data_IF_294514842088
#
_entry.id   IF_294514842088
#
_cell.length_a   1.000
_cell.length_b   1.000
_cell.length_c   1.000
_cell.angle_alpha   90.00
_cell.angle_beta   90.00
_cell.angle_gamma   90.00
#
_symmetry.space_group_name_H-M   'P 1'
#
loop_
_entity.id
_entity.type
_entity.pdbx_description
1 polymer ?
#
# COMPACT_ATOMS: atom_id res chain seq x y z
N UNK A 1 -12.36 -12.52 10.54
CA UNK A 1 -11.81 -10.99 10.24
C UNK A 1 -11.28 -11.65 8.81
N UNK A 2 -12.16 -11.03 7.80
CA UNK A 2 -11.71 -11.17 6.35
C UNK A 2 -10.12 -10.06 6.43
N UNK A 3 -9.59 -10.83 5.43
CA UNK A 3 -8.17 -10.48 5.15
C UNK A 3 -8.43 -9.27 4.18
N UNK A 4 -7.91 -7.66 4.71
CA UNK A 4 -8.01 -7.05 3.97
C UNK A 4 -7.26 -6.64 2.58
N UNK A 5 -8.23 -6.15 1.80
CA UNK A 5 -7.51 -6.18 0.32
C UNK A 5 -6.47 -5.19 0.19
N UNK A 6 -6.64 -3.75 0.78
CA UNK A 6 -5.29 -3.18 0.64
C UNK A 6 -3.94 -3.43 1.16
N UNK A 7 -4.50 -3.95 2.65
CA UNK A 7 -2.94 -4.57 3.01
C UNK A 7 -2.18 -5.95 2.24
N UNK A 8 -3.03 -6.64 1.62
CA UNK A 8 -3.21 -7.81 0.40
C UNK A 8 -2.00 -7.14 -0.61
N UNK A 9 -2.69 -6.13 -1.29
CA UNK A 9 -2.00 -5.51 -2.18
C UNK A 9 -0.55 -4.60 -1.88
N UNK A 10 -0.65 -3.90 -0.33
CA UNK A 10 0.16 -3.72 -0.11
C UNK A 10 1.69 -4.56 0.18
N UNK A 11 1.43 -5.34 1.02
CA UNK A 11 2.22 -6.96 0.84
C UNK A 11 3.23 -7.02 -0.50
N UNK A 12 2.04 -7.39 -1.21
CA UNK A 12 2.58 -7.69 -2.80
C UNK A 12 3.47 -6.94 -3.41
N UNK A 13 2.76 -5.27 -3.42
CA UNK A 13 3.83 -4.72 -3.69
C UNK A 13 5.42 -4.52 -3.47
N UNK A 14 4.78 -4.10 -1.86
CA UNK A 14 6.49 -4.53 -0.89
C UNK A 14 7.38 -5.25 -1.61
N UNK A 15 6.92 -6.93 -1.83
CA UNK A 15 7.93 -8.19 -2.85
C UNK A 15 8.18 -7.94 -4.04
N UNK A 16 7.36 -7.06 -5.18
CA UNK A 16 7.77 -6.56 -6.28
C UNK A 16 8.41 -5.76 -6.63
N UNK A 17 8.43 -4.45 -6.00
CA UNK A 17 9.09 -3.30 -5.90
C UNK A 17 11.00 -3.95 -6.17
N UNK A 18 11.51 -4.39 -5.26
CA UNK A 18 12.72 -4.48 -5.54
C UNK A 18 13.64 -5.48 -6.73
N UNK A 19 12.16 -6.15 -7.40
CA UNK A 19 12.78 -6.92 -8.39
C UNK A 19 12.49 -5.88 -9.68
N UNK A 20 11.97 -4.59 -9.65
CA UNK A 20 11.44 -4.17 -11.00
C UNK A 20 13.28 -3.25 -11.47
N UNK A 21 13.13 -3.92 -12.79
CA UNK A 21 14.28 -2.86 -13.45
C UNK A 21 13.93 -1.49 -14.23
N UNK A 22 12.86 -1.60 -14.38
CA UNK A 22 12.27 -0.55 -14.93
C UNK A 22 12.13 0.95 -14.45
N UNK A 23 12.65 1.87 -13.97
CA UNK A 23 12.70 3.67 -13.58
C UNK A 23 11.24 3.37 -13.42
N UNK A 24 10.63 3.93 -14.80
CA UNK A 24 9.33 4.45 -14.42
C UNK A 24 8.40 3.84 -13.77
N UNK A 25 8.64 2.36 -13.80
CA UNK A 25 7.65 1.49 -12.77
C UNK A 25 7.95 1.33 -11.48
N UNK A 26 8.72 1.61 -11.26
CA UNK A 26 9.59 1.70 -9.74
C UNK A 26 9.14 3.22 -9.11
N UNK A 27 9.11 3.93 -10.00
CA UNK A 27 8.37 5.02 -9.56
C UNK A 27 6.83 5.18 -9.28
N UNK A 28 6.38 4.59 -10.23
CA UNK A 28 4.52 4.60 -10.05
C UNK A 28 4.44 3.31 -8.54
N UNK A 29 5.26 2.68 -8.38
CA UNK A 29 5.23 1.38 -7.36
C UNK A 29 5.34 2.46 -6.07
N UNK A 30 6.53 3.41 -5.67
CA UNK A 30 6.71 3.92 -5.09
C UNK A 30 5.63 4.94 -4.67
N UNK A 31 4.93 5.49 -5.46
CA UNK A 31 4.00 5.85 -5.56
C UNK A 31 2.77 5.72 -5.04
N UNK A 32 2.33 4.19 -5.46
CA UNK A 32 1.06 3.26 -5.19
C UNK A 32 1.56 2.64 -3.80
N UNK A 33 2.83 2.41 -3.19
CA UNK A 33 3.14 1.81 -1.75
C UNK A 33 2.58 3.31 -0.71
N UNK A 34 2.96 4.03 -1.55
CA UNK A 34 2.24 5.18 -0.33
C UNK A 34 1.36 6.08 -0.14
N UNK A 35 0.54 5.45 -0.81
CA UNK A 35 -1.30 5.63 -1.16
C UNK A 35 -1.82 4.53 -0.40
N UNK A 36 -1.56 3.19 -0.87
CA UNK A 36 -1.67 2.02 0.38
C UNK A 36 -1.45 2.31 1.74
N UNK A 37 -0.77 2.67 1.92
CA UNK A 37 -0.01 2.95 3.40
C UNK A 37 -1.51 4.46 4.22
N UNK A 38 -1.23 5.41 3.34
CA UNK A 38 -2.51 6.20 4.21
C UNK A 38 -3.79 5.39 4.12
N UNK A 39 -4.21 4.92 2.73
CA UNK A 39 -5.96 4.26 3.15
C UNK A 39 -5.74 3.35 4.17
N UNK A 40 -5.15 2.07 4.52
CA UNK A 40 -4.70 2.19 5.91
C UNK A 40 -4.21 2.36 6.90
N UNK A 41 -3.81 3.37 6.74
CA UNK A 41 -3.93 4.61 8.31
C UNK A 41 -5.57 5.26 8.42
N UNK A 42 -6.09 5.47 7.31
CA UNK A 42 -6.98 5.86 7.68
C UNK A 42 -8.57 4.82 7.87
N UNK A 43 -8.20 3.82 7.37
CA UNK A 43 -9.31 2.26 7.79
C UNK A 43 -8.56 2.02 8.98
N UNK A 44 -7.45 2.49 10.12
CA UNK A 44 -7.09 2.13 11.22
C UNK A 44 -7.57 3.15 12.16
N UNK A 45 -8.35 4.43 11.28
CA UNK A 45 -8.54 5.17 12.03
C UNK A 45 -9.73 5.90 12.15
N UNK A 46 -10.73 5.07 12.90
CA UNK A 46 -12.40 5.42 12.36
C UNK A 46 -12.66 6.79 12.98
N UNK A 47 -13.36 7.57 11.76
CA UNK A 47 -13.71 9.06 11.81
C UNK A 47 -14.45 9.43 13.31
N UNK A 48 -13.86 8.88 14.31
CA UNK A 48 -14.77 8.61 15.79
C UNK A 48 -13.56 8.27 16.98
N UNK A 49 -12.76 8.34 17.21
CA UNK A 49 -11.80 8.69 18.59
C UNK A 49 -12.34 9.92 19.41
N UNK A 50 -13.15 10.11 20.86
CA UNK A 50 -13.26 11.22 21.14
C UNK A 50 -12.62 12.48 21.00
#
# INVERSE_FOLDING_TARGET
MGINKTEVNLRRLLAAAPQQQNQAKLVHYVATLREQLEQLAEEKTPEGLP
#
